data_IF_066818220995
#
_entry.id   IF_066818220995
#
_cell.length_a   1.000
_cell.length_b   1.000
_cell.length_c   1.000
_cell.angle_alpha   90.00
_cell.angle_beta   90.00
_cell.angle_gamma   90.00
#
_symmetry.space_group_name_H-M   'P 1'
#
loop_
_entity.id
_entity.type
_entity.pdbx_description
1 polymer ?
#
# COMPACT_ATOMS: atom_id res chain seq x y z
N UNK A 1 19.70 -10.71 2.26
CA UNK A 1 18.40 -9.96 1.40
C UNK A 1 18.42 -10.11 -0.52
N UNK A 2 17.60 -11.24 -0.83
CA UNK A 2 17.19 -10.60 -2.19
C UNK A 2 16.02 -10.74 -2.56
N UNK A 3 15.99 -9.33 -3.52
CA UNK A 3 14.82 -8.79 -4.00
C UNK A 3 13.81 -9.69 -5.23
N UNK A 4 12.64 -10.13 -4.87
CA UNK A 4 12.03 -10.58 -6.27
C UNK A 4 11.26 -9.50 -6.67
N UNK A 5 10.51 -9.13 -7.89
CA UNK A 5 9.49 -8.71 -8.25
C UNK A 5 8.69 -9.30 -9.14
N UNK A 6 7.82 -9.20 -9.41
CA UNK A 6 6.96 -9.92 -10.98
C UNK A 6 5.08 -10.50 -10.12
N UNK A 7 4.65 -11.27 -11.11
CA UNK A 7 3.49 -11.77 -10.75
C UNK A 7 3.67 -12.66 -9.49
N UNK A 8 2.79 -13.12 -9.33
CA UNK A 8 2.60 -14.63 -8.09
C UNK A 8 3.85 -15.57 -8.37
N UNK A 9 3.57 -15.76 -9.82
CA UNK A 9 4.17 -17.50 -10.53
C UNK A 9 5.60 -16.83 -10.76
N UNK A 10 5.96 -15.33 -11.63
CA UNK A 10 7.45 -15.05 -11.48
C UNK A 10 8.02 -15.11 -10.52
N UNK A 11 7.57 -14.65 -9.18
CA UNK A 11 8.14 -14.28 -8.05
C UNK A 11 8.63 -15.92 -7.09
N UNK A 12 7.27 -16.64 -7.44
CA UNK A 12 7.44 -18.00 -6.70
C UNK A 12 9.12 -18.91 -8.02
N UNK A 13 9.12 -18.45 -9.10
CA UNK A 13 9.70 -18.84 -9.90
C UNK A 13 11.48 -18.40 -10.18
N UNK A 14 11.46 -16.86 -9.41
CA UNK A 14 12.54 -16.43 -9.16
C UNK A 14 12.82 -16.48 -8.16
N UNK A 15 12.22 -17.06 -7.11
CA UNK A 15 12.89 -17.38 -5.52
C UNK A 15 12.87 -18.79 -5.68
N UNK A 16 12.16 -20.18 -6.24
CA UNK A 16 13.37 -21.04 -6.68
C UNK A 16 14.45 -21.43 -6.88
N UNK A 17 15.07 -20.35 -7.88
CA UNK A 17 16.66 -20.15 -8.10
C UNK A 17 17.36 -19.43 -7.44
N UNK A 18 16.47 -18.65 -6.31
CA UNK A 18 17.44 -17.96 -5.15
C UNK A 18 17.63 -18.99 -4.02
N UNK A 19 17.31 -20.50 -3.75
CA UNK A 19 17.73 -21.29 -2.88
C UNK A 19 17.08 -20.71 -1.75
N UNK A 20 18.25 -21.12 -0.44
CA UNK A 20 18.17 -20.49 1.01
C UNK A 20 18.12 -19.59 1.06
N UNK A 21 17.93 -18.12 0.23
CA UNK A 21 18.45 -16.58 0.97
C UNK A 21 16.91 -16.16 1.13
N UNK A 22 17.16 -15.26 2.62
CA UNK A 22 16.08 -14.46 3.06
C UNK A 22 15.27 -13.54 1.69
N UNK A 23 14.32 -13.87 1.20
CA UNK A 23 13.41 -12.93 0.01
C UNK A 23 12.47 -11.83 0.41
N UNK A 24 12.62 -10.73 0.04
CA UNK A 24 11.60 -10.00 -0.09
C UNK A 24 10.69 -10.13 -1.51
N UNK A 25 9.57 -10.14 -1.54
CA UNK A 25 8.96 -10.20 -2.81
C UNK A 25 7.90 -9.23 -3.00
N UNK A 26 7.53 -8.52 -3.91
CA UNK A 26 6.56 -7.41 -3.99
C UNK A 26 6.45 -8.01 -5.27
N UNK A 27 5.07 -8.25 -5.06
CA UNK A 27 3.98 -8.99 -6.09
C UNK A 27 2.72 -7.97 -6.49
N UNK A 28 2.85 -7.86 -8.35
CA UNK A 28 2.39 -7.13 -8.86
C UNK A 28 0.69 -7.73 -8.86
N UNK A 29 -0.09 -7.01 -8.52
CA UNK A 29 -1.48 -7.46 -8.72
C UNK A 29 -2.25 -6.56 -9.77
N UNK A 30 -3.19 -7.02 -10.85
CA UNK A 30 -4.08 -5.94 -11.38
C UNK A 30 -5.70 -5.75 -10.37
N UNK A 31 -5.78 -6.75 -9.41
CA UNK A 31 -6.92 -6.53 -8.37
C UNK A 31 -7.24 -6.67 -7.33
N UNK A 32 -6.72 -6.86 -5.95
CA UNK A 32 -6.65 -7.29 -4.85
C UNK A 32 -7.46 -8.39 -4.60
N UNK A 33 -6.41 -9.40 -4.41
CA UNK A 33 -6.68 -11.10 -4.23
C UNK A 33 -6.39 -10.88 -2.73
N UNK A 34 -7.55 -11.24 -2.08
CA UNK A 34 -7.62 -11.59 -0.70
C UNK A 34 -7.34 -12.96 -0.45
N UNK A 35 -6.11 -12.94 0.23
CA UNK A 35 -5.45 -14.24 0.72
C UNK A 35 -4.13 -14.66 0.21
N UNK A 36 -3.47 -13.60 -1.04
CA UNK A 36 -2.65 -13.62 -1.33
C UNK A 36 -1.24 -14.02 -0.66
N UNK A 37 -1.38 -12.88 0.54
CA UNK A 37 0.08 -12.54 1.79
C UNK A 37 -0.26 -14.22 1.95
N UNK A 38 -1.00 -14.79 2.89
CA UNK A 38 -1.34 -16.39 3.27
C UNK A 38 -0.74 -17.75 2.05
N UNK A 39 -0.90 -17.21 0.69
CA UNK A 39 -0.15 -18.20 -0.71
C UNK A 39 0.75 -17.60 -0.81
N UNK A 40 1.52 -16.55 -0.52
CA UNK A 40 2.71 -16.12 -0.20
C UNK A 40 3.61 -16.64 0.79
N UNK A 41 3.19 -16.85 2.15
CA UNK A 41 3.99 -17.34 2.83
C UNK A 41 3.92 -18.97 3.04
N UNK A 42 2.86 -19.32 2.17
CA UNK A 42 2.99 -20.92 2.23
C UNK A 42 4.22 -21.51 0.67
N UNK A 43 3.79 -20.66 -0.54
CA UNK A 43 4.35 -20.75 -0.85
C UNK A 43 5.91 -20.60 -0.92
N UNK A 44 6.17 -19.61 -0.14
CA UNK A 44 8.04 -19.25 0.18
C UNK A 44 8.20 -19.00 1.43
N UNK A 45 8.38 -20.13 2.09
CA UNK A 45 8.33 -20.11 3.55
C UNK A 45 9.37 -18.90 3.98
N UNK A 46 10.39 -19.04 3.00
CA UNK A 46 11.89 -17.91 3.48
C UNK A 46 11.72 -16.60 3.12
N UNK A 47 10.25 -16.40 2.96
CA UNK A 47 10.02 -14.73 2.51
C UNK A 47 9.69 -14.35 3.72
N UNK A 48 10.50 -13.22 3.99
CA UNK A 48 10.71 -12.78 5.55
C UNK A 48 9.74 -10.83 4.88
N UNK A 49 9.63 -10.70 3.68
CA UNK A 49 8.86 -9.09 3.59
C UNK A 49 7.70 -9.42 2.43
N UNK A 50 6.82 -9.42 2.19
CA UNK A 50 5.46 -9.57 1.77
C UNK A 50 5.30 -8.14 1.30
N UNK A 51 5.53 -7.17 -0.21
CA UNK A 51 4.32 -6.31 -0.28
C UNK A 51 3.74 -6.13 -1.59
N UNK A 52 2.92 -6.03 -1.86
CA UNK A 52 1.90 -6.13 -2.77
C UNK A 52 1.45 -4.79 -3.68
N UNK A 53 1.84 -4.86 -5.19
CA UNK A 53 1.65 -3.67 -5.48
C UNK A 53 0.64 -3.78 -6.63
N UNK A 54 -0.61 -2.74 -6.81
CA UNK A 54 -1.90 -3.04 -7.36
C UNK A 54 -1.52 -2.22 -8.21
N UNK A 55 -1.88 -2.41 -10.04
CA UNK A 55 -2.18 -1.51 -10.87
C UNK A 55 -2.06 -0.46 -10.84
N UNK A 56 -2.72 0.26 -10.07
CA UNK A 56 -3.50 1.28 -9.51
C UNK A 56 -2.23 2.04 -8.67
N UNK A 57 -1.61 1.46 -8.49
CA UNK A 57 -0.59 1.98 -7.70
C UNK A 57 0.80 2.60 -8.59
N UNK A 58 0.70 2.01 -9.74
CA UNK A 58 1.80 2.13 -10.73
C UNK A 58 1.58 3.21 -12.26
N UNK A 59 0.00 4.01 -11.95
CA UNK A 59 0.26 5.00 -12.34
C UNK A 59 1.09 6.29 -12.00
N UNK A 60 2.18 6.86 -12.96
CA UNK A 60 2.94 7.89 -12.13
C UNK A 60 2.66 8.95 -11.97
N UNK A 61 1.69 8.70 -10.19
CA UNK A 61 0.86 9.97 -9.58
C UNK A 61 2.47 10.98 -9.18
N UNK A 62 2.69 12.23 -9.53
CA UNK A 62 3.48 12.95 -9.17
C UNK A 62 4.24 12.91 -7.50
N UNK A 63 5.10 12.51 -7.63
CA UNK A 63 5.78 12.40 -6.16
C UNK A 63 5.49 13.96 -5.60
N UNK A 64 4.17 13.89 -5.21
CA UNK A 64 3.84 14.66 -4.49
C UNK A 64 4.07 15.18 -3.02
N UNK A 65 5.45 15.80 -2.67
CA UNK A 65 6.05 15.93 -1.49
C UNK A 65 5.05 16.08 -0.30
N UNK A 66 4.70 15.05 0.33
CA UNK A 66 3.77 14.75 1.18
C UNK A 66 3.86 16.04 2.81
N UNK A 67 5.14 16.71 2.56
CA UNK A 67 5.37 18.30 3.29
C UNK A 67 4.32 19.01 2.83
N UNK A 68 4.24 19.30 1.44
CA UNK A 68 3.58 20.08 1.18
C UNK A 68 1.95 20.10 1.16
N UNK A 69 1.60 19.05 1.38
CA UNK A 69 -0.04 19.24 1.67
C UNK A 69 -0.60 18.67 2.81
N UNK A 70 -1.84 19.80 2.99
CA UNK A 70 -2.17 20.09 4.11
C UNK A 70 -3.14 18.42 4.72
N UNK A 71 -3.51 18.58 6.18
CA UNK A 71 -3.86 17.20 6.89
C UNK A 71 -5.51 17.09 5.58
N UNK A 72 -6.01 17.72 5.32
CA UNK A 72 -7.51 17.67 4.47
C UNK A 72 -6.79 17.25 3.14
N UNK A 73 -6.14 17.06 2.81
CA UNK A 73 -5.30 16.65 0.76
C UNK A 73 -4.89 15.40 1.40
N UNK A 74 -4.19 14.63 2.63
CA UNK A 74 -3.99 13.67 3.26
C UNK A 74 -4.94 12.72 3.23
N UNK A 75 -5.74 13.21 4.29
CA UNK A 75 -7.07 12.65 4.32
C UNK A 75 -8.14 12.23 3.22
N UNK A 76 -7.68 13.01 1.88
CA UNK A 76 -8.57 12.94 1.08
C UNK A 76 -7.51 12.34 -0.05
N UNK A 77 -6.80 12.34 0.12
CA UNK A 77 -5.91 10.70 -1.05
C UNK A 77 -6.60 9.83 -0.57
N UNK A 78 -6.23 9.68 1.10
CA UNK A 78 -6.06 8.55 1.66
C UNK A 78 -7.89 7.90 1.36
N UNK A 79 -8.95 8.31 1.75
CA UNK A 79 -9.74 8.38 1.52
C UNK A 79 -9.84 7.90 -0.21
N UNK A 80 -9.98 8.35 -0.62
CA UNK A 80 -10.18 7.98 -2.37
C UNK A 80 -9.27 6.69 -2.48
N UNK A 81 -8.14 6.37 -1.63
CA UNK A 81 -7.35 5.20 -2.48
C UNK A 81 -8.21 3.63 -1.86
N UNK A 82 -9.01 4.39 -0.13
CA UNK A 82 -9.52 3.54 0.57
C UNK A 82 -10.85 3.01 -0.29
N UNK A 83 -11.63 4.19 -0.54
CA UNK A 83 -13.15 3.79 -0.71
C UNK A 83 -13.36 3.77 -2.39
N UNK A 84 -12.32 4.13 -3.29
CA UNK A 84 -12.58 4.47 -4.79
C UNK A 84 -13.09 5.62 -5.20
N UNK A 85 -13.44 6.39 -4.33
CA UNK A 85 -14.09 7.83 -4.35
C UNK A 85 -13.55 8.97 -3.74
N UNK A 86 -14.05 9.75 -4.06
CA UNK A 86 -13.74 11.81 -3.24
C UNK A 86 -14.44 11.35 -1.87
N UNK A 87 -14.05 12.06 -1.01
CA UNK A 87 -14.85 12.50 0.55
C UNK A 87 -15.90 13.40 -0.11
N UNK A 88 -17.08 13.44 0.52
CA UNK A 88 -18.71 14.28 0.75
C UNK A 88 -17.81 15.40 1.39
N UNK A 89 -18.07 16.40 0.93
CA UNK A 89 -17.75 17.79 1.67
C UNK A 89 -18.52 17.69 3.26
N UNK A 90 -19.68 16.37 3.50
CA UNK A 90 -19.51 16.23 5.00
C UNK A 90 -18.79 16.09 5.67
N UNK A 91 -18.44 14.85 5.13
CA UNK A 91 -17.14 13.89 5.85
C UNK A 91 -15.74 14.49 5.79
N UNK A 92 -15.79 15.69 4.91
CA UNK A 92 -14.89 16.88 5.13
C UNK A 92 -14.72 17.47 6.21
N UNK A 93 -15.78 17.90 6.48
CA UNK A 93 -15.86 18.87 7.57
C UNK A 93 -16.10 18.21 8.71
N UNK A 94 -16.48 17.46 9.45
CA UNK A 94 -16.24 16.09 10.42
C UNK A 94 -14.87 15.76 10.50
N UNK A 95 -14.19 15.70 9.57
CA UNK A 95 -12.89 15.61 9.54
C UNK A 95 -12.15 16.75 10.63
N UNK A 96 -12.36 17.73 9.49
CA UNK A 96 -11.45 19.04 9.93
C UNK A 96 -12.38 19.83 11.81
N UNK A 97 -13.22 19.09 12.17
CA UNK A 97 -13.75 19.73 13.56
C UNK A 97 -12.90 18.92 14.50
N UNK A 98 -12.82 17.39 13.99
CA UNK A 98 -11.85 16.50 15.12
C UNK A 98 -10.75 16.77 14.59
N UNK A 99 -9.70 17.43 13.95
CA UNK A 99 -8.46 18.03 13.67
C UNK A 99 -8.34 19.23 14.69
N UNK A 100 -8.99 20.20 14.39
CA UNK A 100 -9.31 20.93 15.24
C UNK A 100 -9.22 20.98 16.83
N UNK A 101 -10.08 20.12 17.10
CA UNK A 101 -10.39 19.63 18.72
C UNK A 101 -8.76 19.06 18.64
N UNK A 102 -8.06 18.15 17.97
CA UNK A 102 -7.08 17.20 18.53
C UNK A 102 -6.29 18.32 19.01
N UNK A 103 -6.05 19.07 17.83
CA UNK A 103 -5.08 20.30 18.43
C UNK A 103 -5.13 21.37 19.34
N UNK A 104 -5.91 21.69 19.76
CA UNK A 104 -6.25 22.26 20.54
C UNK A 104 -6.01 21.77 21.52
N UNK A 105 -6.38 20.44 22.08
CA UNK A 105 -5.71 19.63 23.08
C UNK A 105 -4.48 19.21 23.56
N UNK A 106 -3.41 19.79 22.45
CA UNK A 106 -2.67 19.51 22.62
C UNK A 106 -1.41 20.54 22.40
N UNK A 107 -2.27 21.74 22.79
CA UNK A 107 -1.23 22.95 23.25
C UNK A 107 -1.43 23.43 24.70
#
# INVERSE_FOLDING_TARGET
LAEVRGTFDEVVAQASRLGDAYLRATIRLEHPEPGLAQRVREALPLCVDVRVETRRDAEDLPQVELSSLTPTDLYTRYYQQAHGSAPTPETLAVFREVLEEATVQTS
#
